data_IF_959737294648
#
_entry.id   IF_959737294648
#
_cell.length_a   1.000
_cell.length_b   1.000
_cell.length_c   1.000
_cell.angle_alpha   90.00
_cell.angle_beta   90.00
_cell.angle_gamma   90.00
#
_symmetry.space_group_name_H-M   'P 1'
#
loop_
_entity.id
_entity.type
_entity.pdbx_description
1 polymer ?
#
# COMPACT_ATOMS: atom_id res chain seq x y z
N UNK A 1 27.23 5.30 -2.29
CA UNK A 1 26.58 4.23 -0.88
C UNK A 1 24.76 4.53 -1.49
N UNK A 2 24.62 3.11 -1.80
CA UNK A 2 22.60 2.96 -1.39
C UNK A 2 22.68 2.37 -0.41
N UNK A 3 21.79 3.22 0.55
CA UNK A 3 21.05 2.93 1.85
C UNK A 3 19.53 2.05 0.97
N UNK A 4 19.37 0.78 1.69
CA UNK A 4 18.19 0.17 1.11
C UNK A 4 17.80 -0.09 2.94
N UNK A 5 16.40 0.24 3.03
CA UNK A 5 15.95 0.22 4.33
C UNK A 5 14.18 -0.74 4.24
N UNK A 6 14.19 -1.66 5.05
CA UNK A 6 13.25 -2.52 4.80
C UNK A 6 11.88 -1.98 5.26
N UNK A 7 11.94 -0.54 6.42
CA UNK A 7 10.99 -0.54 7.10
C UNK A 7 10.28 1.06 6.46
N UNK A 8 9.37 1.48 6.48
CA UNK A 8 9.04 2.92 5.96
C UNK A 8 9.59 3.89 7.09
N UNK A 9 9.40 3.75 8.21
CA UNK A 9 9.86 4.45 9.61
C UNK A 9 11.45 4.58 9.76
N UNK A 10 12.13 3.97 9.19
CA UNK A 10 13.55 3.67 9.45
C UNK A 10 13.87 4.77 8.06
N UNK A 11 13.40 5.19 6.69
CA UNK A 11 13.85 5.77 6.30
C UNK A 11 12.77 7.35 6.35
N UNK A 12 12.12 7.01 6.92
CA UNK A 12 11.46 8.87 7.31
C UNK A 12 12.46 9.38 8.37
N UNK A 13 12.46 8.50 9.31
CA UNK A 13 13.89 9.36 10.01
C UNK A 13 15.06 9.46 9.43
N UNK A 14 15.40 9.21 8.96
CA UNK A 14 16.91 9.27 7.84
C UNK A 14 16.07 10.99 7.10
N UNK A 15 15.04 11.11 6.74
CA UNK A 15 14.77 12.25 5.97
C UNK A 15 14.77 13.24 6.68
N UNK A 16 14.70 12.69 7.76
CA UNK A 16 13.71 14.10 9.20
C UNK A 16 15.22 14.54 9.23
N UNK A 17 16.33 14.18 9.08
CA UNK A 17 17.44 14.45 9.47
C UNK A 17 18.20 15.36 8.17
N UNK A 18 17.51 15.24 7.09
CA UNK A 18 17.85 15.74 5.88
C UNK A 18 19.01 14.65 5.05
N UNK A 19 19.21 13.78 5.10
CA UNK A 19 19.94 12.59 5.23
C UNK A 19 19.33 11.82 3.39
N UNK A 20 18.56 12.50 2.65
CA UNK A 20 17.89 11.75 1.67
C UNK A 20 16.41 11.97 1.43
N UNK A 21 16.02 11.36 0.08
CA UNK A 21 14.32 11.35 -0.04
C UNK A 21 14.30 10.06 -0.09
N UNK A 22 12.87 10.25 -0.82
CA UNK A 22 12.33 7.75 -0.44
C UNK A 22 10.84 8.40 -1.27
N UNK A 23 10.71 7.19 -2.09
CA UNK A 23 9.11 7.21 -2.71
C UNK A 23 8.44 6.03 -1.79
N UNK A 24 7.19 6.46 -1.13
CA UNK A 24 6.64 6.07 -0.09
C UNK A 24 4.87 5.88 -0.69
N UNK A 25 4.12 4.66 -0.19
CA UNK A 25 2.83 4.98 -0.77
C UNK A 25 2.44 6.36 -0.23
N UNK A 26 1.10 6.24 -0.37
CA UNK A 26 0.28 7.63 0.38
C UNK A 26 -0.03 7.60 1.69
N UNK A 27 -0.65 6.07 1.96
CA UNK A 27 -1.31 6.23 2.91
C UNK A 27 -0.23 5.58 4.47
N UNK A 28 1.43 5.69 3.87
CA UNK A 28 2.39 6.28 4.53
C UNK A 28 2.37 7.71 5.33
N UNK A 29 2.18 8.37 4.33
CA UNK A 29 2.49 10.00 4.73
C UNK A 29 1.03 10.23 5.57
N UNK A 30 -0.17 9.68 6.01
CA UNK A 30 -1.30 9.67 6.81
C UNK A 30 -0.77 9.57 8.35
N UNK A 31 -0.04 8.18 8.43
CA UNK A 31 0.99 7.80 10.04
C UNK A 31 1.95 8.97 10.22
N UNK A 32 2.60 10.09 9.22
CA UNK A 32 3.84 10.89 9.41
C UNK A 32 3.23 11.90 10.22
N UNK A 33 3.57 12.17 11.34
CA UNK A 33 3.86 13.42 12.15
C UNK A 33 5.35 13.74 11.96
N UNK A 34 4.85 15.26 11.80
CA UNK A 34 5.51 16.22 11.57
C UNK A 34 5.47 17.15 10.00
N UNK A 35 6.89 17.73 10.39
CA UNK A 35 7.12 18.94 9.00
C UNK A 35 8.06 18.17 8.01
N UNK A 36 7.70 17.21 7.25
CA UNK A 36 7.74 16.16 5.90
C UNK A 36 7.11 17.36 4.46
N UNK A 37 7.98 17.70 3.96
CA UNK A 37 7.54 18.28 2.57
C UNK A 37 7.41 16.55 1.71
N UNK A 38 5.84 16.13 1.60
CA UNK A 38 5.55 15.09 -0.14
C UNK A 38 4.92 15.88 -0.97
N UNK A 39 5.36 15.16 -2.31
CA UNK A 39 4.89 16.31 -3.20
C UNK A 39 4.61 14.75 -4.26
N UNK A 40 3.20 14.52 -4.61
CA UNK A 40 2.57 13.32 -5.15
C UNK A 40 3.32 13.31 -6.95
N UNK A 41 3.24 12.28 -7.15
CA UNK A 41 4.13 11.67 -8.18
C UNK A 41 3.02 11.64 -9.24
N UNK A 42 3.00 12.15 -10.59
CA UNK A 42 1.98 11.58 -11.40
C UNK A 42 2.71 10.74 -12.55
N UNK A 43 2.17 10.06 -12.87
CA UNK A 43 0.74 9.26 -12.72
C UNK A 43 0.14 8.51 -11.59
N UNK A 44 -0.51 8.49 -10.24
CA UNK A 44 -0.35 7.55 -9.51
C UNK A 44 -0.37 6.14 -9.81
N UNK A 45 0.70 5.63 -8.78
CA UNK A 45 1.25 4.38 -8.91
C UNK A 45 0.31 3.67 -7.98
N UNK A 46 -0.79 3.40 -8.30
CA UNK A 46 -1.42 1.97 -7.61
C UNK A 46 -0.55 0.78 -7.90
N UNK A 47 -0.45 0.31 -6.51
CA UNK A 47 0.40 -1.49 -6.76
C UNK A 47 -0.79 -2.04 -6.83
N UNK A 48 -0.84 -2.97 -7.92
CA UNK A 48 -2.01 -3.66 -8.24
C UNK A 48 -1.83 -4.74 -6.76
N UNK A 49 -2.65 -4.96 -6.31
CA UNK A 49 -2.71 -5.86 -4.89
C UNK A 49 -3.28 -7.02 -5.26
N UNK A 50 -2.79 -8.46 -5.61
CA UNK A 50 -3.71 -9.27 -6.11
C UNK A 50 -3.50 -10.49 -4.95
N UNK A 51 -4.79 -11.11 -4.61
CA UNK A 51 -5.20 -12.25 -3.50
C UNK A 51 -4.34 -13.70 -4.25
N UNK A 52 -3.60 -14.26 -3.41
CA UNK A 52 -2.84 -15.33 -3.83
C UNK A 52 -3.39 -16.65 -2.87
N UNK A 53 -3.47 -17.94 -3.98
CA UNK A 53 -4.22 -19.15 -3.20
C UNK A 53 -3.94 -19.85 -3.98
N UNK A 54 -3.90 -20.99 -3.07
CA UNK A 54 -3.16 -22.26 -4.27
C UNK A 54 -4.16 -22.87 -5.02
N UNK A 55 -5.46 -23.06 -4.01
CA UNK A 55 -6.17 -23.82 -4.99
C UNK A 55 -7.21 -22.81 -5.13
N UNK A 56 -8.38 -23.35 -6.46
CA UNK A 56 -9.02 -22.17 -7.29
C UNK A 56 -10.24 -22.12 -6.03
N UNK A 57 -11.38 -21.31 -5.85
CA UNK A 57 -12.10 -21.10 -4.71
C UNK A 57 -13.07 -22.23 -5.40
N UNK A 58 -13.82 -22.59 -4.12
CA UNK A 58 -14.68 -23.93 -4.04
C UNK A 58 -15.95 -23.21 -3.42
N UNK A 59 -17.39 -23.32 -3.69
CA UNK A 59 -18.58 -22.87 -3.29
C UNK A 59 -18.39 -23.29 -1.43
N UNK A 60 -18.98 -22.23 -0.73
CA UNK A 60 -19.04 -22.26 0.71
C UNK A 60 -17.52 -21.81 1.07
N UNK A 61 -16.24 -22.13 0.34
CA UNK A 61 -14.94 -21.74 0.92
C UNK A 61 -14.45 -20.50 1.77
N UNK A 62 -13.85 -20.16 2.43
CA UNK A 62 -13.35 -19.02 2.80
C UNK A 62 -12.99 -17.86 1.55
N UNK A 63 -11.96 -19.01 0.49
CA UNK A 63 -11.77 -17.98 -0.62
C UNK A 63 -13.05 -17.34 -1.25
N UNK A 64 -13.93 -18.49 -1.60
CA UNK A 64 -15.07 -18.08 -2.14
C UNK A 64 -16.19 -17.17 -2.02
N UNK A 65 -16.24 -17.30 -0.35
CA UNK A 65 -16.82 -16.08 0.41
C UNK A 65 -16.38 -14.81 0.10
N UNK A 66 -14.95 -14.61 0.57
CA UNK A 66 -13.99 -13.61 0.36
C UNK A 66 -14.59 -12.88 -1.22
N UNK A 67 -14.16 -13.51 -2.53
CA UNK A 67 -14.37 -13.50 -3.38
C UNK A 67 -15.96 -12.88 -3.79
N UNK A 68 -17.18 -13.31 -3.61
CA UNK A 68 -18.48 -12.89 -3.39
C UNK A 68 -18.46 -11.92 -2.79
N UNK A 69 -17.52 -11.39 -1.90
CA UNK A 69 -17.29 -10.15 -0.74
C UNK A 69 -17.37 -8.59 -1.53
N UNK A 70 -16.15 -9.19 -2.06
CA UNK A 70 -15.06 -8.61 -3.09
C UNK A 70 -15.97 -8.17 -4.37
N UNK A 71 -16.61 -8.80 -5.04
CA UNK A 71 -17.85 -8.21 -6.22
C UNK A 71 -19.11 -7.99 -5.47
N UNK A 72 -19.65 -8.11 -4.78
CA UNK A 72 -20.21 -7.19 -3.95
C UNK A 72 -19.78 -5.92 -3.65
N UNK A 73 -19.08 -5.96 -2.79
CA UNK A 73 -18.55 -4.50 -2.78
C UNK A 73 -17.64 -3.39 -4.24
N UNK A 74 -17.43 -4.23 -5.15
CA UNK A 74 -16.94 -3.37 -6.22
C UNK A 74 -18.35 -2.71 -7.31
N UNK A 75 -19.52 -3.71 -7.02
CA UNK A 75 -21.03 -3.53 -7.99
C UNK A 75 -21.26 -2.46 -6.97
N UNK A 76 -21.15 -2.46 -5.45
CA UNK A 76 -22.05 -0.92 -4.90
C UNK A 76 -20.91 0.10 -4.86
N UNK A 77 -20.12 -0.08 -5.75
CA UNK A 77 -18.47 0.92 -5.73
C UNK A 77 -18.10 1.91 -4.66
N UNK A 78 -18.02 0.41 -3.37
CA UNK A 78 -17.79 0.50 -2.19
C UNK A 78 -16.01 0.07 -2.09
N UNK A 79 -15.63 -0.46 -3.44
CA UNK A 79 -14.20 -0.90 -3.85
C UNK A 79 -14.58 -0.28 -5.39
#
# INVERSE_FOLDING_TARGET
FKYEFNHPDTALNFIRQGLGIALLPELTLKATTGKLCSVALEPTFYRQISLLAKEPPVEGSPLFLLQKCMETLTDEGLL
#
